data_IF_628699673348
#
_entry.id   IF_628699673348
#
_cell.length_a   1.000
_cell.length_b   1.000
_cell.length_c   1.000
_cell.angle_alpha   90.00
_cell.angle_beta   90.00
_cell.angle_gamma   90.00
#
_symmetry.space_group_name_H-M   'P 1'
#
loop_
_entity.id
_entity.type
_entity.pdbx_description
1 polymer ?
#
# COMPACT_ATOMS: atom_id res chain seq x y z
N UNK A 1 -12.95 -2.51 -19.53
CA UNK A 1 -13.68 -2.58 -19.27
C UNK A 1 -14.55 -2.55 -17.91
N UNK A 2 -16.15 -3.81 -18.33
CA UNK A 2 -17.30 -2.80 -17.04
C UNK A 2 -16.71 -3.11 -15.67
N UNK A 3 -17.19 -2.49 -14.43
CA UNK A 3 -17.22 -2.72 -13.38
C UNK A 3 -18.04 -4.41 -12.91
N UNK A 4 -19.18 -4.19 -13.80
CA UNK A 4 -19.76 -5.98 -13.42
C UNK A 4 -19.06 -6.98 -14.27
N UNK A 5 -18.24 -7.07 -14.73
CA UNK A 5 -17.00 -8.20 -14.48
C UNK A 5 -16.06 -8.33 -13.60
N UNK A 6 -15.55 -7.13 -13.25
CA UNK A 6 -14.87 -7.46 -11.99
C UNK A 6 -15.65 -7.72 -10.42
N UNK A 7 -17.46 -7.30 -10.51
CA UNK A 7 -17.97 -7.70 -9.58
C UNK A 7 -18.29 -8.93 -9.07
N UNK A 8 -18.49 -9.46 -10.61
CA UNK A 8 -19.18 -10.81 -10.83
C UNK A 8 -17.89 -11.96 -10.35
N UNK A 9 -16.40 -11.66 -10.65
CA UNK A 9 -15.55 -12.35 -10.77
C UNK A 9 -15.10 -12.69 -8.89
N UNK A 10 -15.37 -11.47 -8.31
CA UNK A 10 -14.76 -11.63 -7.16
C UNK A 10 -16.36 -11.66 -5.86
N UNK A 11 -17.48 -11.65 -6.54
CA UNK A 11 -18.80 -12.11 -5.86
C UNK A 11 -19.25 -12.82 -6.47
N UNK A 12 -18.90 -13.73 -7.19
CA UNK A 12 -19.58 -14.99 -7.48
C UNK A 12 -18.80 -16.33 -8.12
N UNK A 13 -17.86 -15.51 -8.63
CA UNK A 13 -16.65 -16.95 -9.19
C UNK A 13 -15.58 -17.47 -8.36
N UNK A 14 -15.24 -16.20 -7.95
CA UNK A 14 -13.75 -16.36 -6.68
C UNK A 14 -14.28 -16.93 -5.00
N UNK A 15 -14.21 -18.85 -4.67
CA UNK A 15 -14.85 -19.05 -3.48
C UNK A 15 -13.68 -19.30 -2.65
N UNK A 16 -12.36 -18.95 -3.05
CA UNK A 16 -11.32 -18.89 -2.00
C UNK A 16 -10.09 -18.44 -2.69
N UNK A 17 -9.19 -18.43 -1.72
CA UNK A 17 -7.77 -17.86 -2.20
C UNK A 17 -6.77 -19.11 -3.23
N UNK A 18 -7.50 -20.35 -3.24
CA UNK A 18 -6.87 -21.85 -3.58
C UNK A 18 -7.64 -21.02 -5.07
N UNK A 19 -8.55 -20.79 -5.62
CA UNK A 19 -8.91 -20.46 -7.09
C UNK A 19 -8.00 -19.32 -7.95
N UNK A 20 -7.47 -18.85 -7.33
CA UNK A 20 -5.97 -17.61 -8.00
C UNK A 20 -5.04 -18.70 -8.68
N UNK A 21 -4.71 -18.40 -9.89
CA UNK A 21 -3.78 -18.90 -11.20
C UNK A 21 -2.60 -18.45 -10.55
N UNK A 22 -2.06 -17.53 -9.64
CA UNK A 22 -0.63 -16.41 -10.21
C UNK A 22 -0.30 -16.45 -8.53
N UNK A 23 1.11 -16.65 -7.86
CA UNK A 23 1.36 -16.26 -6.46
C UNK A 23 1.23 -15.32 -6.51
N UNK A 24 0.51 -14.02 -6.92
CA UNK A 24 0.53 -13.08 -6.73
C UNK A 24 0.49 -12.50 -4.99
N UNK A 25 -0.51 -13.91 -4.66
CA UNK A 25 -0.84 -13.87 -2.99
C UNK A 25 0.30 -14.60 -2.65
N UNK A 26 1.03 -13.80 -1.66
CA UNK A 26 2.55 -14.49 -0.93
C UNK A 26 1.93 -15.54 -0.28
N UNK A 27 3.00 -16.46 0.21
CA UNK A 27 3.40 -17.47 0.87
C UNK A 27 3.11 -16.81 2.61
N UNK A 28 2.38 -18.60 3.17
CA UNK A 28 2.17 -17.89 4.59
C UNK A 28 3.32 -17.72 5.56
N UNK A 29 4.35 -17.79 5.23
CA UNK A 29 5.82 -18.22 5.83
C UNK A 29 6.18 -16.16 6.70
N UNK A 30 6.08 -15.72 5.65
CA UNK A 30 6.96 -14.41 5.71
C UNK A 30 6.30 -13.71 6.84
N UNK A 31 5.13 -13.68 7.55
CA UNK A 31 4.33 -12.84 8.18
C UNK A 31 4.72 -12.49 9.83
N UNK A 32 4.66 -11.00 10.29
CA UNK A 32 5.07 -11.05 11.43
C UNK A 32 4.23 -11.79 12.81
N UNK A 33 4.51 -12.22 13.85
CA UNK A 33 4.02 -13.07 14.80
C UNK A 33 3.20 -11.84 15.13
N UNK A 34 3.03 -10.42 15.46
CA UNK A 34 1.88 -9.37 15.93
C UNK A 34 0.82 -9.75 15.02
N UNK A 35 1.17 -9.64 13.60
CA UNK A 35 -0.28 -9.54 12.62
C UNK A 35 -0.94 -10.78 12.66
N UNK A 36 0.29 -11.89 12.75
CA UNK A 36 -0.97 -13.63 12.94
C UNK A 36 -1.82 -13.53 14.13
N UNK A 37 -1.02 -12.92 15.52
CA UNK A 37 -2.69 -12.32 16.66
C UNK A 37 -4.02 -11.45 16.38
N UNK A 38 -3.12 -11.13 15.05
CA UNK A 38 -4.38 -9.93 14.94
C UNK A 38 -5.34 -10.45 14.01
N UNK A 39 -4.84 -11.12 13.27
CA UNK A 39 -5.68 -12.18 12.63
C UNK A 39 -6.57 -13.54 13.23
N UNK A 40 -5.92 -13.54 14.09
CA UNK A 40 -6.65 -14.75 14.53
C UNK A 40 -7.80 -14.05 15.56
N UNK A 41 -7.81 -13.09 15.81
CA UNK A 41 -8.81 -12.85 16.59
C UNK A 41 -10.07 -11.82 15.47
N UNK A 42 -9.82 -12.03 13.85
CA UNK A 42 -11.03 -11.94 12.59
C UNK A 42 -12.08 -12.68 13.04
N UNK A 43 -13.17 -12.47 12.74
CA UNK A 43 -14.32 -13.70 12.43
C UNK A 43 -13.95 -13.91 11.29
N UNK A 44 -14.74 -15.80 11.25
CA UNK A 44 -14.08 -16.64 10.20
C UNK A 44 -14.79 -16.34 9.25
N UNK A 45 -15.87 -15.55 9.32
CA UNK A 45 -17.02 -15.52 8.24
C UNK A 45 -16.50 -13.88 7.23
N UNK A 46 -15.70 -13.14 7.92
CA UNK A 46 -14.64 -12.62 7.22
C UNK A 46 -13.55 -13.05 6.62
N UNK A 47 -12.63 -13.54 7.40
CA UNK A 47 -11.53 -14.54 7.10
C UNK A 47 -11.86 -14.86 5.73
N UNK A 48 -12.53 -16.14 5.20
CA UNK A 48 -12.83 -16.86 4.42
C UNK A 48 -13.34 -16.11 3.09
N UNK A 49 -13.86 -15.36 3.24
CA UNK A 49 -13.89 -14.32 2.22
C UNK A 49 -13.07 -13.38 1.55
N UNK A 50 -11.54 -13.64 1.96
CA UNK A 50 -10.86 -12.39 1.73
C UNK A 50 -9.82 -13.02 0.73
N UNK A 51 -9.29 -12.44 -0.36
CA UNK A 51 -8.95 -12.72 -1.86
C UNK A 51 -7.42 -11.66 -2.37
N UNK A 52 -6.59 -11.10 -0.88
CA UNK A 52 -5.61 -10.38 -0.85
C UNK A 52 -4.55 -11.18 -0.56
N UNK A 53 -3.21 -10.55 -0.31
CA UNK A 53 -1.73 -10.58 0.07
C UNK A 53 -1.33 -10.47 1.38
N UNK A 54 -1.65 -11.05 2.50
CA UNK A 54 -0.94 -10.70 3.49
C UNK A 54 -1.80 -9.25 4.44
N UNK A 55 -1.45 -8.75 5.42
CA UNK A 55 -1.86 -7.33 5.79
C UNK A 55 -0.86 -6.12 5.04
N UNK A 56 -1.60 -5.37 4.12
CA UNK A 56 -1.23 -4.30 4.42
C UNK A 56 -1.04 -3.09 5.45
N UNK A 57 -0.38 -3.03 6.10
CA UNK A 57 -0.05 -1.91 7.41
C UNK A 57 1.24 -1.31 7.42
N UNK A 58 1.31 -0.22 7.49
CA UNK A 58 2.43 0.57 7.79
C UNK A 58 2.76 0.74 9.12
N UNK A 59 3.94 1.33 9.50
CA UNK A 59 4.28 0.84 10.85
C UNK A 59 3.26 2.51 11.40
N UNK A 60 3.41 2.29 13.24
CA UNK A 60 2.98 3.73 14.23
C UNK A 60 1.34 3.83 13.52
N UNK A 61 0.63 3.05 13.67
CA UNK A 61 -0.96 3.24 13.09
C UNK A 61 -1.51 3.91 14.25
N UNK A 62 -1.07 4.01 15.89
CA UNK A 62 -2.05 3.88 16.74
C UNK A 62 -2.68 5.64 16.68
N UNK A 63 -4.08 5.63 16.95
CA UNK A 63 -5.03 7.08 16.85
C UNK A 63 -5.04 7.00 15.69
N UNK A 64 -4.45 6.55 13.99
CA UNK A 64 -5.02 7.04 12.76
C UNK A 64 -5.91 6.75 12.53
N UNK A 65 -6.24 7.46 11.21
CA UNK A 65 -7.59 7.07 10.87
C UNK A 65 -7.24 6.88 9.43
N UNK A 66 -7.77 6.03 9.19
CA UNK A 66 -7.36 4.76 7.63
C UNK A 66 -8.52 4.91 6.80
N UNK A 67 -7.91 4.99 5.73
CA UNK A 67 -9.18 4.42 4.46
C UNK A 67 -8.56 3.12 3.70
N UNK A 68 -9.42 2.14 3.63
CA UNK A 68 -8.94 0.83 2.76
C UNK A 68 -9.72 1.21 1.88
N UNK A 69 -9.45 0.83 0.53
CA UNK A 69 -9.78 1.07 -0.57
C UNK A 69 -9.84 -0.46 -0.88
N UNK A 70 -10.92 -0.96 -1.37
CA UNK A 70 -11.07 -2.58 -1.84
C UNK A 70 -11.16 -3.17 -0.53
N UNK A 71 -12.12 -2.82 0.50
CA UNK A 71 -12.21 -3.44 1.67
C UNK A 71 -12.47 -5.22 1.65
N UNK A 72 -13.32 -5.97 0.78
CA UNK A 72 -14.17 -6.59 0.51
C UNK A 72 -15.01 -6.50 1.37
N UNK A 73 -14.70 -8.13 2.35
CA UNK A 73 -15.58 -8.49 3.72
C UNK A 73 -14.97 -7.57 4.81
N UNK A 74 -14.13 -6.56 4.74
CA UNK A 74 -13.24 -5.99 6.40
C UNK A 74 -12.36 -6.48 6.31
N UNK A 75 -11.64 -7.52 5.83
CA UNK A 75 -10.68 -8.21 7.42
C UNK A 75 -9.35 -7.39 7.14
N UNK A 76 -8.96 -6.53 6.63
CA UNK A 76 -7.87 -5.38 6.54
C UNK A 76 -8.47 -4.20 7.28
N UNK A 77 -9.27 -3.32 7.49
CA UNK A 77 -10.25 -2.79 7.92
C UNK A 77 -10.59 -3.39 9.39
N UNK A 78 -11.01 -4.44 10.15
CA UNK A 78 -10.85 -5.14 11.05
C UNK A 78 -9.33 -5.30 11.86
N UNK A 79 -8.50 -5.97 11.12
CA UNK A 79 -7.60 -5.76 11.31
C UNK A 79 -6.60 -4.67 11.84
N UNK A 80 -6.76 -3.76 10.65
CA UNK A 80 -6.40 -1.83 11.11
C UNK A 80 -6.84 -1.66 12.33
N UNK A 81 -8.09 -1.85 12.42
CA UNK A 81 -9.49 -1.52 13.68
C UNK A 81 -8.53 -1.61 15.00
N UNK A 82 -8.33 -2.99 15.16
CA UNK A 82 -7.32 -3.14 16.12
C UNK A 82 -5.84 -2.78 16.81
N UNK A 83 -5.12 -2.44 15.30
CA UNK A 83 -3.87 -1.79 15.61
C UNK A 83 -3.82 -0.47 16.26
N UNK A 84 -5.04 0.67 15.16
CA UNK A 84 -5.33 2.05 15.01
C UNK A 84 -5.74 2.01 17.00
N UNK A 85 -6.17 0.93 17.77
CA UNK A 85 -6.77 1.25 18.81
C UNK A 85 -8.55 1.82 18.92
N UNK A 86 -8.87 1.62 20.46
CA UNK A 86 -10.25 2.55 20.13
C UNK A 86 -10.39 3.93 19.42
N UNK A 87 -9.66 4.81 20.15
CA UNK A 87 -9.09 6.37 19.73
C UNK A 87 -9.15 6.44 18.16
N UNK A 88 -8.59 5.50 17.31
CA UNK A 88 -8.20 5.08 15.76
C UNK A 88 -10.03 5.33 15.44
N UNK A 89 -9.56 5.24 13.57
CA UNK A 89 -10.72 4.88 13.22
C UNK A 89 -10.66 4.26 12.13
N UNK A 90 -11.69 3.41 11.40
CA UNK A 90 -11.12 2.55 9.74
C UNK A 90 -12.32 2.93 9.10
N UNK A 91 -12.17 3.09 8.32
CA UNK A 91 -13.00 3.44 7.05
C UNK A 91 -13.14 2.44 5.47
N UNK A 92 -13.87 1.79 5.44
CA UNK A 92 -13.77 0.58 4.20
C UNK A 92 -14.36 1.44 2.65
N UNK A 93 -14.02 1.52 1.91
CA UNK A 93 -14.70 1.17 0.57
C UNK A 93 -14.88 0.15 -0.39
N UNK A 94 -16.24 -0.07 -0.83
CA UNK A 94 -16.09 -1.62 -1.45
C UNK A 94 -17.06 -0.87 -2.68
N UNK A 95 -17.04 -1.79 -3.93
CA UNK A 95 -17.85 -2.00 -4.94
C UNK A 95 -19.10 -3.14 -4.65
N UNK A 96 -18.93 -3.90 -3.67
CA UNK A 96 -19.49 -5.28 -3.81
C UNK A 96 -20.54 -5.50 -2.62
N UNK A 97 -21.55 -4.64 -2.85
CA UNK A 97 -22.67 -5.16 -1.55
C UNK A 97 -22.95 -5.96 -1.14
N UNK A 98 -22.95 -7.22 -1.43
CA UNK A 98 -22.78 -8.61 -0.82
C UNK A 98 -21.00 -8.79 0.51
N UNK A 99 -20.27 -8.55 -0.16
CA UNK A 99 -18.81 -8.54 0.79
C UNK A 99 -19.37 -7.35 1.73
N UNK A 100 -19.70 -5.89 1.06
CA UNK A 100 -19.73 -4.99 2.76
C UNK A 100 -20.85 -5.75 3.44
N UNK A 101 -22.39 -6.06 3.54
CA UNK A 101 -22.76 -6.61 4.01
C UNK A 101 -22.37 -7.83 5.00
N UNK A 102 -21.51 -8.91 4.04
CA UNK A 102 -20.70 -9.52 5.88
C UNK A 102 -19.79 -8.43 6.70
N UNK A 103 -19.15 -7.55 6.48
CA UNK A 103 -18.41 -6.54 7.12
C UNK A 103 -18.93 -6.13 8.15
N UNK A 104 -20.32 -5.10 7.52
CA UNK A 104 -21.04 -4.58 8.36
C UNK A 104 -21.36 -5.41 9.49
N UNK A 105 -21.95 -6.86 9.40
CA UNK A 105 -22.59 -7.73 10.29
C UNK A 105 -22.12 -8.11 11.46
N UNK A 106 -20.27 -7.90 11.49
CA UNK A 106 -19.57 -8.35 11.85
C UNK A 106 -18.47 -7.18 13.35
N UNK A 107 -19.56 -5.85 12.62
CA UNK A 107 -19.08 -4.75 13.55
C UNK A 107 -18.78 -4.71 14.96
N UNK A 108 -19.78 -5.35 15.47
CA UNK A 108 -20.06 -5.72 16.81
C UNK A 108 -19.25 -6.46 17.32
N UNK A 109 -19.26 -8.00 17.05
CA UNK A 109 -18.34 -8.68 17.21
C UNK A 109 -16.79 -8.16 17.45
N UNK A 110 -16.09 -7.62 16.74
CA UNK A 110 -14.66 -7.35 16.78
C UNK A 110 -15.13 -5.78 17.84
N UNK A 111 -15.45 -5.21 17.62
CA UNK A 111 -15.91 -4.11 18.98
C UNK A 111 -15.36 -4.89 20.29
N UNK A 112 -16.20 -6.15 21.08
CA UNK A 112 -16.67 -6.33 21.81
C UNK A 112 -14.80 -7.17 21.69
N UNK A 113 -14.16 -8.03 20.79
CA UNK A 113 -13.65 -8.96 20.48
C UNK A 113 -12.17 -8.04 20.97
N UNK A 114 -11.90 -7.28 20.40
CA UNK A 114 -10.91 -6.14 20.78
C UNK A 114 -10.99 -5.57 22.20
N UNK A 115 -12.07 -5.60 22.79
CA UNK A 115 -12.08 -4.62 23.90
C UNK A 115 -12.93 -2.86 23.34
N UNK A 116 -13.24 -2.65 22.96
CA UNK A 116 -13.59 -1.07 22.35
C UNK A 116 -14.77 -1.08 22.98
N UNK A 117 -15.64 -0.24 23.50
CA UNK A 117 -16.42 0.53 24.14
C UNK A 117 -17.59 0.20 22.74
N UNK A 118 -17.52 0.85 21.55
CA UNK A 118 -18.16 1.13 19.93
C UNK A 118 -17.25 0.43 19.38
N UNK A 119 -17.61 0.39 18.22
CA UNK A 119 -16.89 -0.10 16.56
C UNK A 119 -16.36 1.50 16.59
N UNK A 120 -14.94 1.22 15.46
CA UNK A 120 -14.41 2.33 15.22
C UNK A 120 -14.64 2.33 14.05
N UNK A 121 -15.10 1.34 13.17
CA UNK A 121 -14.76 0.97 11.72
C UNK A 121 -16.58 1.45 11.14
N UNK A 122 -16.14 2.09 9.74
CA UNK A 122 -17.50 2.33 8.75
C UNK A 122 -17.51 1.61 7.78
N UNK A 123 -18.06 1.67 6.42
CA UNK A 123 -17.93 0.94 5.09
C UNK A 123 -19.10 1.28 4.46
N UNK A 124 -18.62 2.22 3.13
CA UNK A 124 -19.16 2.87 2.37
C UNK A 124 -18.75 2.02 0.78
N UNK A 125 -20.20 1.71 0.61
CA UNK A 125 -20.66 1.39 -0.83
C UNK A 125 -20.30 2.63 -2.13
N UNK A 126 -19.12 1.79 -2.61
CA UNK A 126 -18.63 3.12 -3.73
C UNK A 126 -17.72 2.69 -4.97
N UNK A 127 -17.19 3.43 -5.76
CA UNK A 127 -15.90 2.89 -6.61
C UNK A 127 -14.80 3.71 -6.18
N UNK A 128 -13.94 3.04 -6.19
CA UNK A 128 -12.70 3.84 -5.72
C UNK A 128 -11.76 4.89 -6.69
N UNK A 129 -12.42 4.84 -7.95
CA UNK A 129 -11.79 6.24 -8.99
C UNK A 129 -13.27 6.94 -8.50
N UNK A 130 -13.69 6.78 -8.11
CA UNK A 130 -15.19 7.80 -7.82
C UNK A 130 -15.18 8.65 -6.33
N UNK A 131 -14.29 8.42 -5.43
CA UNK A 131 -14.09 8.72 -3.86
C UNK A 131 -14.71 10.19 -3.77
N UNK A 132 -14.68 11.07 -4.51
CA UNK A 132 -15.24 12.33 -4.38
C UNK A 132 -16.82 12.24 -4.64
N UNK A 133 -17.25 11.22 -5.26
CA UNK A 133 -18.97 10.77 -4.94
C UNK A 133 -19.27 10.15 -3.42
N UNK A 134 -17.85 10.10 -2.46
CA UNK A 134 -18.63 9.53 -1.29
C UNK A 134 -18.38 10.65 -0.45
N UNK A 135 -19.32 10.12 0.78
CA UNK A 135 -19.48 11.15 1.96
C UNK A 135 -18.24 10.93 2.54
N UNK A 136 -16.60 11.42 2.05
CA UNK A 136 -15.36 11.05 2.73
C UNK A 136 -15.14 13.08 3.21
N UNK A 137 -14.23 13.13 4.05
CA UNK A 137 -13.89 14.53 4.12
C UNK A 137 -12.72 14.67 3.73
N UNK A 138 -12.60 15.74 3.06
CA UNK A 138 -11.16 16.25 2.33
C UNK A 138 -9.34 16.42 3.01
N UNK A 139 -8.93 15.75 3.21
CA UNK A 139 -7.70 16.00 3.97
C UNK A 139 -7.93 15.23 5.57
N UNK A 140 -8.75 14.73 5.89
CA UNK A 140 -9.17 13.93 6.94
C UNK A 140 -8.45 12.83 7.01
N UNK A 141 -8.05 11.72 6.29
CA UNK A 141 -7.22 10.71 6.37
C UNK A 141 -5.94 10.85 7.26
N UNK A 142 -5.15 9.67 7.90
CA UNK A 142 -3.68 9.87 8.30
C UNK A 142 -2.91 8.65 7.20
N UNK A 143 -3.43 7.98 6.94
CA UNK A 143 -3.11 6.72 5.65
C UNK A 143 -4.56 6.33 4.96
N UNK A 144 -3.82 6.21 4.07
CA UNK A 144 -4.74 4.89 3.11
C UNK A 144 -4.20 3.82 2.62
N UNK A 145 -4.72 2.74 2.70
CA UNK A 145 -4.05 1.29 2.55
C UNK A 145 -4.86 1.16 1.32
N UNK A 146 -4.57 -0.12 0.76
CA UNK A 146 -4.97 -0.82 -0.17
C UNK A 146 -3.83 -1.93 -0.76
N UNK A 147 -4.72 -3.45 -1.29
CA UNK A 147 -4.16 -4.06 -1.46
C UNK A 147 -4.58 -5.28 -2.88
N UNK A 148 -3.61 -5.19 -3.97
CA UNK A 148 -4.08 -5.48 -5.11
C UNK A 148 -5.59 -4.92 -5.77
N UNK A 149 -5.57 -3.92 -5.91
CA UNK A 149 -7.20 -3.55 -6.09
C UNK A 149 -7.11 -1.98 -7.24
N UNK A 150 -5.89 -1.55 -7.17
CA UNK A 150 -5.55 -0.21 -7.77
C UNK A 150 -5.64 -0.38 -9.11
N UNK A 151 -5.00 -1.92 -9.49
CA UNK A 151 -5.28 -2.46 -11.07
C UNK A 151 -6.27 -2.68 -11.54
N UNK A 152 -7.12 -2.83 -10.48
CA UNK A 152 -8.68 -3.11 -10.83
C UNK A 152 -9.59 -1.96 -11.63
N UNK A 153 -9.22 -1.28 -11.18
CA UNK A 153 -9.86 0.70 -11.31
C UNK A 153 -9.65 0.89 -13.28
N UNK A 154 -10.47 1.07 -13.30
CA UNK A 154 -11.17 1.73 -14.73
C UNK A 154 -10.08 3.15 -15.05
N UNK A 155 -10.20 4.29 -14.05
CA UNK A 155 -9.22 5.07 -14.07
C UNK A 155 -8.60 5.06 -12.98
N UNK A 156 -7.50 4.89 -12.80
CA UNK A 156 -6.16 4.76 -11.55
C UNK A 156 -5.55 6.10 -11.33
N UNK A 157 -5.73 6.88 -12.00
CA UNK A 157 -5.58 8.51 -12.17
C UNK A 157 -6.59 9.23 -10.93
N UNK A 158 -7.68 8.20 -11.00
CA UNK A 158 -8.51 9.14 -10.52
C UNK A 158 -8.54 8.76 -8.72
N UNK A 159 -8.19 7.42 -9.04
CA UNK A 159 -8.08 6.65 -7.96
C UNK A 159 -6.66 7.58 -6.95
N UNK A 160 -5.67 8.13 -7.12
CA UNK A 160 -4.34 8.40 -6.90
C UNK A 160 -4.75 9.49 -6.76
N UNK A 161 -5.38 10.65 -7.35
CA UNK A 161 -6.24 11.92 -7.24
C UNK A 161 -7.07 11.77 -5.81
N UNK A 162 -7.83 10.99 -6.11
CA UNK A 162 -8.73 11.32 -4.64
C UNK A 162 -7.92 10.71 -3.46
N UNK A 163 -7.35 9.81 -3.56
CA UNK A 163 -6.47 9.31 -2.26
C UNK A 163 -5.63 10.73 -2.02
N UNK A 164 -4.61 11.58 -2.45
CA UNK A 164 -4.23 12.37 -2.58
C UNK A 164 -5.34 13.76 -1.66
N UNK A 165 -6.75 13.88 -2.26
CA UNK A 165 -7.64 14.62 -1.90
C UNK A 165 -7.81 14.42 -0.30
N UNK A 166 -8.21 13.07 -0.19
CA UNK A 166 -8.25 12.74 1.14
C UNK A 166 -7.50 12.86 2.37
N UNK A 167 -6.20 12.32 2.18
CA UNK A 167 -5.28 12.68 2.67
C UNK A 167 -5.15 13.79 3.44
N UNK A 168 -5.20 13.93 4.69
CA UNK A 168 -3.94 15.32 5.48
C UNK A 168 -2.59 15.52 4.89
N UNK A 169 -2.22 16.70 4.91
CA UNK A 169 -1.04 16.73 5.05
C UNK A 169 0.35 16.04 5.59
N UNK A 170 1.00 15.63 5.52
CA UNK A 170 1.58 14.84 6.06
C UNK A 170 1.07 13.02 5.75
N UNK A 171 -0.01 13.00 5.54
CA UNK A 171 -0.59 11.73 5.45
C UNK A 171 -0.20 10.55 4.28
N UNK A 172 -0.19 9.44 4.60
CA UNK A 172 0.41 8.52 3.24
C UNK A 172 -0.52 8.09 2.55
N UNK A 173 -0.37 7.53 1.47
CA UNK A 173 -0.82 5.80 0.69
C UNK A 173 0.16 4.60 1.01
N UNK A 174 -0.36 3.96 1.60
CA UNK A 174 0.57 2.53 1.69
C UNK A 174 -0.22 1.24 1.36
N UNK A 175 0.60 0.93 -0.49
CA UNK A 175 -0.13 -0.18 -0.79
C UNK A 175 0.52 -1.07 -1.86
N UNK A 176 0.02 -2.15 -2.02
CA UNK A 176 0.37 -3.14 -2.32
C UNK A 176 -0.31 -3.61 -4.11
N UNK A 177 0.83 -3.75 -5.35
CA UNK A 177 0.16 -3.87 -6.31
C UNK A 177 0.84 -4.74 -7.09
N UNK A 178 0.23 -5.09 -8.31
CA UNK A 178 0.92 -5.84 -9.01
C UNK A 178 1.87 -4.72 -10.54
N UNK A 179 3.12 -4.81 -10.84
CA UNK A 179 3.55 -4.01 -11.75
C UNK A 179 3.92 -4.77 -13.16
N UNK A 180 4.04 -4.28 -14.23
CA UNK A 180 4.47 -5.15 -15.39
C UNK A 180 5.90 -4.32 -15.67
N UNK A 181 7.00 -4.52 -16.42
CA UNK A 181 7.93 -4.62 -17.06
C UNK A 181 8.07 -3.63 -17.95
N UNK A 182 6.95 -3.72 -18.68
CA UNK A 182 6.88 -3.10 -19.90
C UNK A 182 5.12 -2.82 -20.02
N UNK A 183 4.81 -2.21 -20.75
CA UNK A 183 3.04 -1.13 -20.90
C UNK A 183 2.43 -3.12 -21.57
N UNK A 184 1.63 -3.42 -21.10
CA UNK A 184 0.47 -4.27 -21.31
C UNK A 184 -0.07 -4.32 -22.58
N UNK A 185 0.01 -4.95 -23.89
CA UNK A 185 -0.99 -5.15 -24.73
C UNK A 185 -2.31 -4.64 -24.74
N UNK A 186 -3.00 -3.82 -25.28
CA UNK A 186 -4.81 -3.63 -25.30
C UNK A 186 -5.16 -5.17 -25.65
N UNK A 187 -4.46 -5.92 -26.86
CA UNK A 187 -5.45 -7.20 -26.21
C UNK A 187 -5.26 -7.93 -25.56
N UNK A 188 -4.65 -7.50 -24.50
CA UNK A 188 -4.69 -8.41 -22.90
C UNK A 188 -5.40 -8.29 -22.35
N UNK A 189 -5.57 -6.71 -22.29
CA UNK A 189 -6.24 -5.77 -20.91
C UNK A 189 -7.69 -5.91 -20.94
N UNK A 190 -8.28 -6.74 -22.50
CA UNK A 190 -9.63 -7.23 -22.95
C UNK A 190 -9.73 -8.02 -22.37
N UNK A 191 -8.88 -9.25 -21.92
CA UNK A 191 -8.76 -10.62 -21.71
C UNK A 191 -9.49 -10.39 -19.68
N UNK A 192 -10.95 -11.03 -19.68
CA UNK A 192 -11.61 -11.14 -18.86
C UNK A 192 -10.61 -12.10 -17.51
N UNK A 193 -10.17 -13.31 -18.03
CA UNK A 193 -8.96 -14.25 -17.05
C UNK A 193 -7.68 -13.11 -16.31
N UNK A 194 -7.10 -13.05 -17.41
CA UNK A 194 -6.19 -11.73 -16.97
C UNK A 194 -6.39 -11.17 -16.71
N UNK A 195 -7.49 -10.03 -16.31
CA UNK A 195 -7.68 -9.34 -15.63
C UNK A 195 -8.34 -9.31 -14.33
N UNK A 196 -9.32 -10.28 -13.74
CA UNK A 196 -9.52 -11.12 -12.68
C UNK A 196 -8.29 -11.06 -12.19
N UNK A 197 -6.92 -11.87 -12.94
CA UNK A 197 -5.91 -12.12 -11.74
C UNK A 197 -5.13 -10.97 -11.55
N UNK A 198 -5.66 -9.72 -11.99
CA UNK A 198 -5.04 -8.57 -12.08
C UNK A 198 -2.92 -8.02 -12.96
N UNK A 199 -3.29 -9.03 -13.53
CA UNK A 199 -2.42 -9.17 -14.51
C UNK A 199 -2.58 -7.85 -15.84
N UNK A 200 -3.38 -8.28 -16.41
CA UNK A 200 -3.82 -7.09 -17.39
C UNK A 200 -3.85 -5.52 -17.07
N UNK A 201 -4.50 -5.89 -16.04
CA UNK A 201 -4.42 -4.00 -15.31
C UNK A 201 -3.38 -3.86 -14.76
N UNK A 202 -2.44 -4.61 -14.58
CA UNK A 202 -1.09 -4.13 -14.46
C UNK A 202 -0.08 -2.70 -15.01
N UNK A 203 0.06 -1.82 -14.30
CA UNK A 203 0.70 -0.53 -15.14
C UNK A 203 2.08 -1.14 -15.35
N UNK A 204 2.23 -0.21 -16.30
CA UNK A 204 3.50 -0.45 -16.64
C UNK A 204 4.35 0.64 -14.85
N UNK A 205 5.61 0.29 -14.95
CA UNK A 205 6.17 0.69 -13.54
C UNK A 205 6.64 1.98 -13.82
N UNK A 206 7.09 2.84 -14.70
CA UNK A 206 7.51 4.27 -14.76
C UNK A 206 6.18 5.00 -15.18
N UNK A 207 4.87 4.59 -15.82
CA UNK A 207 4.11 4.83 -16.36
C UNK A 207 2.86 5.50 -14.86
N UNK A 208 3.22 4.09 -13.78
CA UNK A 208 3.04 4.22 -12.17
C UNK A 208 3.35 5.60 -11.80
N UNK A 209 5.04 5.69 -11.97
CA UNK A 209 5.25 6.70 -10.93
C UNK A 209 5.31 7.97 -11.72
N UNK A 210 5.02 8.35 -13.27
CA UNK A 210 4.36 8.94 -13.64
C UNK A 210 2.86 9.88 -13.03
N UNK A 211 1.99 8.79 -12.88
CA UNK A 211 1.01 9.05 -12.68
C UNK A 211 0.64 9.25 -10.84
N UNK A 212 1.37 8.98 -10.64
CA UNK A 212 1.69 8.99 -9.11
C UNK A 212 2.01 10.63 -8.84
N UNK A 213 3.31 10.78 -9.34
CA UNK A 213 4.06 12.19 -9.36
C UNK A 213 2.66 13.34 -10.12
N UNK A 214 1.85 12.81 -10.93
CA UNK A 214 1.09 13.77 -11.44
C UNK A 214 -0.41 14.13 -10.42
N UNK A 215 -0.74 12.89 -9.77
CA UNK A 215 -1.94 13.08 -9.20
C UNK A 215 -1.14 13.79 -7.64
N UNK A 216 -0.14 14.45 -7.56
CA UNK A 216 0.38 14.86 -5.89
C UNK A 216 1.11 14.25 -5.09
N UNK A 217 1.72 13.27 -5.71
CA UNK A 217 2.73 12.46 -4.91
C UNK A 217 4.33 12.40 -5.66
N UNK A 218 5.05 13.45 -5.04
CA UNK A 218 5.61 14.31 -5.98
C UNK A 218 7.16 13.21 -5.72
N UNK A 219 7.32 12.37 -4.62
CA UNK A 219 8.39 11.16 -4.27
C UNK A 219 8.27 9.74 -4.05
N UNK A 220 7.71 9.03 -5.17
CA UNK A 220 6.70 7.18 -4.73
C UNK A 220 8.59 6.68 -3.97
N UNK A 221 8.32 5.86 -2.91
CA UNK A 221 9.17 5.38 -2.59
C UNK A 221 8.49 4.26 -2.29
N UNK A 222 9.66 2.94 -3.02
CA UNK A 222 9.71 1.33 -3.03
C UNK A 222 9.81 0.86 -1.73
N UNK A 223 9.11 0.17 -1.09
CA UNK A 223 9.60 -0.64 0.08
C UNK A 223 9.65 -2.00 0.03
N UNK A 224 9.07 -2.62 -0.82
CA UNK A 224 9.76 -4.03 -0.97
C UNK A 224 8.47 -4.44 -2.39
N UNK A 225 9.84 -4.97 -3.10
CA UNK A 225 9.65 -5.44 -4.08
C UNK A 225 9.99 -7.14 -4.67
N UNK A 226 8.76 -7.94 -5.23
CA UNK A 226 9.31 -9.22 -5.42
C UNK A 226 8.83 -9.45 -6.35
N UNK A 227 9.74 -10.80 -7.64
CA UNK A 227 9.30 -11.61 -8.53
C UNK A 227 7.56 -12.07 -8.32
N UNK A 228 6.37 -11.90 -9.41
CA UNK A 228 5.48 -12.74 -9.70
C UNK A 228 5.92 -13.44 -10.65
N UNK A 229 5.44 -15.17 -10.20
CA UNK A 229 5.42 -16.11 -11.23
C UNK A 229 4.25 -16.79 -11.63
N UNK A 230 3.87 -16.96 -12.55
CA UNK A 230 2.53 -17.50 -12.58
C UNK A 230 2.79 -18.89 -13.04
N UNK A 231 1.88 -19.84 -12.33
CA UNK A 231 2.11 -20.61 -11.95
C UNK A 231 1.03 -21.80 -12.86
N UNK A 232 0.33 -20.99 -14.14
CA UNK A 232 -0.18 -21.58 -15.01
C UNK A 232 0.53 -21.48 -16.37
N UNK A 233 0.74 -22.78 -16.41
CA UNK A 233 1.85 -22.50 -18.33
C UNK A 233 1.26 -21.63 -19.30
N UNK A 234 0.17 -21.95 -19.24
CA UNK A 234 -1.20 -21.37 -20.42
C UNK A 234 -1.22 -19.97 -20.33
N UNK A 235 -0.92 -19.33 -18.90
CA UNK A 235 -1.37 -18.05 -18.79
C UNK A 235 0.00 -17.47 -18.83
N UNK A 236 1.06 -17.98 -18.74
CA UNK A 236 2.68 -17.33 -19.00
C UNK A 236 3.22 -17.33 -20.52
N UNK A 237 2.49 -18.30 -21.36
CA UNK A 237 2.49 -18.55 -22.43
C UNK A 237 2.04 -17.19 -22.84
N UNK A 238 0.71 -16.94 -22.52
CA UNK A 238 -0.07 -15.59 -22.96
C UNK A 238 0.42 -14.15 -22.68
N UNK A 239 1.06 -14.24 -21.58
CA UNK A 239 1.89 -12.75 -20.91
C UNK A 239 3.01 -12.50 -21.29
N UNK A 240 3.75 -13.44 -21.97
CA UNK A 240 5.24 -13.33 -22.30
C UNK A 240 5.20 -12.15 -23.53
N UNK A 241 6.09 -11.69 -23.93
CA UNK A 241 7.58 -11.39 -22.91
C UNK A 241 7.12 -10.57 -21.89
N UNK A 242 6.21 -10.36 -21.04
CA UNK A 242 5.73 -9.60 -19.88
C UNK A 242 6.63 -10.00 -18.55
N UNK A 243 6.93 -9.52 -17.80
CA UNK A 243 7.62 -9.74 -16.48
C UNK A 243 6.66 -8.86 -15.54
N UNK A 244 6.46 -9.55 -13.99
CA UNK A 244 6.09 -9.03 -13.30
C UNK A 244 6.66 -8.85 -12.11
N UNK A 245 5.68 -7.79 -11.02
CA UNK A 245 6.72 -7.82 -9.22
C UNK A 245 5.58 -7.16 -8.48
N UNK A 246 5.42 -7.95 -7.81
CA UNK A 246 4.47 -7.71 -6.54
C UNK A 246 5.11 -6.30 -6.01
N UNK A 247 4.57 -5.21 -5.48
CA UNK A 247 5.41 -4.05 -5.08
C UNK A 247 4.83 -3.13 -4.25
N UNK A 248 5.20 -3.05 -3.12
CA UNK A 248 4.72 -2.33 -2.11
C UNK A 248 4.98 -1.05 -2.12
N UNK A 249 4.40 0.40 -2.23
CA UNK A 249 4.68 1.40 -2.21
C UNK A 249 4.18 2.18 -1.02
N UNK A 250 4.66 3.31 -0.61
CA UNK A 250 4.58 4.68 0.22
C UNK A 250 4.55 5.61 -0.84
N UNK A 251 3.25 6.81 -0.30
CA UNK A 251 3.58 7.92 -1.08
C UNK A 251 2.73 8.69 -0.23
N UNK A 252 3.82 9.68 0.28
CA UNK A 252 3.27 10.45 1.17
C UNK A 252 2.83 11.81 0.50
N UNK A 253 1.73 12.72 1.04
CA UNK A 253 1.08 13.90 0.38
C UNK A 253 2.06 14.77 1.14
N UNK A 254 3.10 15.41 0.63
CA UNK A 254 4.10 16.51 0.90
C UNK A 254 4.29 17.23 -0.01
N UNK A 255 3.43 18.75 -0.10
CA UNK A 255 3.71 19.27 -0.87
C UNK A 255 5.21 19.97 -1.58
N UNK A 256 6.15 19.93 -0.33
CA UNK A 256 7.39 20.28 -0.60
C UNK A 256 8.69 19.58 -1.02
N UNK A 257 7.98 18.12 -1.37
CA UNK A 257 8.64 17.19 -1.55
C UNK A 257 9.64 17.20 -3.10
N UNK A 258 10.66 17.33 -3.38
CA UNK A 258 11.21 17.71 -4.79
C UNK A 258 11.53 16.20 -5.81
N UNK A 259 11.49 16.53 -6.93
CA UNK A 259 11.78 15.80 -7.87
C UNK A 259 12.76 14.71 -7.42
N UNK A 260 14.20 15.06 -7.11
CA UNK A 260 14.90 14.64 -7.26
C UNK A 260 15.48 14.34 -5.21
N UNK A 261 16.19 13.57 -5.30
CA UNK A 261 16.87 13.92 -3.71
C UNK A 261 17.92 14.48 -3.45
N UNK A 262 17.43 15.86 -2.86
CA UNK A 262 18.55 16.96 -2.68
C UNK A 262 19.13 16.84 -1.25
N UNK A 263 20.42 17.33 -1.11
CA UNK A 263 21.97 17.43 0.09
C UNK A 263 21.20 18.65 0.76
N UNK A 264 21.27 18.82 1.87
CA UNK A 264 21.10 20.24 2.61
C UNK A 264 22.11 19.42 3.58
N UNK A 265 23.14 17.95 4.15
CA UNK A 265 23.24 17.71 5.17
C UNK A 265 22.71 17.42 6.44
N UNK A 266 22.06 17.01 6.22
CA UNK A 266 21.07 16.71 7.22
C UNK A 266 21.05 15.25 7.72
N UNK A 267 20.91 15.25 9.10
CA UNK A 267 21.05 13.31 9.36
C UNK A 267 19.77 13.07 10.20
N UNK A 268 18.83 12.24 10.68
CA UNK A 268 18.19 11.40 11.63
C UNK A 268 18.62 10.66 11.98
N UNK A 269 18.37 10.82 13.80
CA UNK A 269 18.48 9.51 14.64
C UNK A 269 16.93 9.09 15.11
N UNK A 270 17.26 7.31 14.89
CA UNK A 270 15.98 6.84 14.77
C UNK A 270 15.96 6.77 16.81
N UNK A 271 15.00 7.12 17.34
CA UNK A 271 14.51 6.37 18.88
C UNK A 271 14.27 5.49 19.38
N UNK A 272 13.83 4.46 18.75
CA UNK A 272 13.30 2.89 18.48
C UNK A 272 11.91 3.20 19.27
N UNK A 273 11.44 3.85 19.37
CA UNK A 273 10.07 4.10 19.87
C UNK A 273 9.01 3.19 19.31
N UNK A 274 9.00 3.37 17.85
CA UNK A 274 7.64 2.23 17.27
C UNK A 274 7.60 0.67 17.79
N UNK A 275 6.33 0.62 17.89
CA UNK A 275 6.15 -0.76 18.56
C UNK A 275 6.77 -1.91 18.10
N UNK A 276 6.40 -2.25 17.13
CA UNK A 276 7.00 -3.23 16.19
C UNK A 276 8.12 -2.97 15.02
N UNK A 277 8.97 -1.94 15.71
CA UNK A 277 10.29 -1.59 14.77
C UNK A 277 11.12 -1.17 15.91
N UNK A 278 11.07 -2.15 17.02
CA UNK A 278 12.01 -1.13 18.15
C UNK A 278 14.08 -0.85 18.25
N UNK A 279 14.55 -1.55 17.15
CA UNK A 279 15.64 -2.14 16.55
C UNK A 279 16.41 -1.16 15.35
N UNK A 280 15.05 -0.84 14.56
CA UNK A 280 16.00 -0.21 13.41
C UNK A 280 13.88 0.37 12.68
N UNK A 281 14.26 0.93 12.17
CA UNK A 281 13.24 2.05 11.06
C UNK A 281 13.02 1.01 9.78
N UNK A 282 12.60 0.62 9.00
CA UNK A 282 12.09 0.52 7.32
C UNK A 282 11.54 1.53 6.60
N UNK A 283 12.01 2.72 6.44
CA UNK A 283 11.29 3.67 5.92
C UNK A 283 10.97 3.03 4.39
N UNK A 284 12.10 2.52 3.25
CA UNK A 284 11.84 2.35 2.46
C UNK A 284 12.92 1.28 2.12
N UNK A 285 13.30 0.82 0.93
CA UNK A 285 13.70 -0.41 0.29
C UNK A 285 15.72 0.08 0.57
N UNK A 286 15.71 1.31 0.21
CA UNK A 286 16.84 2.21 0.58
C UNK A 286 17.23 2.85 2.13
N UNK A 287 15.87 2.78 2.69
CA UNK A 287 16.55 3.32 4.12
C UNK A 287 16.23 2.62 5.12
N UNK A 288 17.25 1.37 5.96
CA UNK A 288 17.15 1.29 7.09
C UNK A 288 17.64 1.71 7.94
N UNK A 289 16.93 1.97 8.53
CA UNK A 289 17.92 3.14 10.14
C UNK A 289 18.09 2.60 11.54
N UNK A 290 18.87 2.36 11.78
CA UNK A 290 19.35 1.70 12.74
C UNK A 290 19.18 2.78 14.24
N UNK A 291 18.63 2.03 15.47
CA UNK A 291 18.35 3.07 16.41
C UNK A 291 19.59 3.78 17.28
N UNK A 292 19.52 4.82 17.51
CA UNK A 292 20.59 5.50 18.29
C UNK A 292 21.96 5.97 17.16
N UNK A 293 21.51 5.39 16.20
CA UNK A 293 22.67 6.12 14.61
C UNK A 293 22.40 7.58 13.92
N UNK A 294 23.20 8.06 14.02
CA UNK A 294 23.05 9.47 13.11
C UNK A 294 23.41 8.42 11.63
N UNK A 295 22.02 8.91 11.28
CA UNK A 295 21.61 8.36 9.59
C UNK A 295 22.04 9.79 8.93
N UNK A 296 22.41 9.91 7.85
CA UNK A 296 22.61 10.80 6.72
C UNK A 296 21.24 10.60 5.62
N UNK A 297 19.91 11.73 5.12
CA UNK A 297 19.23 11.83 4.65
C UNK A 297 19.19 12.60 3.82
N UNK A 298 18.37 12.67 2.52
CA UNK A 298 18.45 13.71 1.86
C UNK A 298 17.07 14.50 2.70
N UNK A 299 16.79 15.66 1.60
CA UNK A 299 15.81 16.85 2.11
C UNK A 299 14.28 16.14 2.37
N UNK A 300 13.68 14.98 0.94
CA UNK A 300 12.81 14.69 1.16
C UNK A 300 12.30 13.36 2.10
N UNK A 301 13.53 12.39 2.29
CA UNK A 301 13.69 11.53 3.72
C UNK A 301 13.43 12.71 4.79
N UNK A 302 14.14 13.45 4.88
CA UNK A 302 13.71 14.46 6.45
C UNK A 302 12.47 14.82 6.41
N UNK A 303 12.04 15.51 5.30
CA UNK A 303 10.46 15.80 5.28
C UNK A 303 9.58 14.76 5.73
N UNK A 304 9.85 13.43 5.15
CA UNK A 304 9.03 12.30 5.37
C UNK A 304 9.07 12.03 6.79
N UNK A 305 10.21 12.13 7.67
CA UNK A 305 10.32 11.34 9.23
C UNK A 305 9.41 12.76 9.76
N UNK A 306 10.07 14.36 9.34
CA UNK A 306 9.64 15.78 10.26
C UNK A 306 8.50 15.72 10.13
N UNK A 307 7.88 15.95 9.11
CA UNK A 307 6.62 16.28 8.70
C UNK A 307 5.35 15.64 8.60
N UNK A 308 5.66 14.31 9.59
CA UNK A 308 4.50 13.36 9.23
C UNK A 308 4.46 12.45 10.73
N UNK A 309 3.25 11.76 10.85
CA UNK A 309 3.43 11.04 12.15
C UNK A 309 4.25 10.73 12.99
N UNK A 310 5.36 10.13 11.89
CA UNK A 310 7.17 9.69 12.35
C UNK A 310 7.91 10.94 12.95
N UNK A 311 7.51 12.15 12.98
CA UNK A 311 8.45 13.33 13.95
C UNK A 311 8.82 12.68 15.31
N UNK A 312 7.65 12.37 16.19
CA UNK A 312 8.69 11.88 17.43
C UNK A 312 9.13 10.60 17.73
N UNK A 313 9.22 9.76 16.32
CA UNK A 313 10.14 9.04 16.88
C UNK A 313 11.55 8.80 16.30
N UNK A 314 12.04 10.12 16.18
CA UNK A 314 13.37 10.82 15.16
C UNK A 314 13.72 11.75 16.23
N UNK A 315 15.25 12.34 15.78
CA UNK A 315 15.86 13.24 16.17
C UNK A 315 16.46 13.86 15.31
N UNK A 316 16.24 14.80 14.89
CA UNK A 316 17.10 15.94 13.38
C UNK A 316 17.80 16.72 13.53
N UNK A 317 18.92 16.76 12.55
CA UNK A 317 20.14 17.46 12.68
C UNK A 317 20.18 18.10 11.38
N UNK A 318 20.20 19.54 11.46
CA UNK A 318 20.76 20.18 10.28
C UNK A 318 19.70 20.91 9.70
N UNK A 319 19.49 21.51 8.91
CA UNK A 319 18.33 22.58 8.40
C UNK A 319 18.26 22.73 7.00
N UNK A 320 17.85 23.88 5.95
CA UNK A 320 17.79 23.48 4.88
C UNK A 320 18.50 24.93 4.60
N UNK A 321 18.89 25.39 5.36
CA UNK A 321 19.54 27.08 4.84
C UNK A 321 20.54 26.66 3.88
N UNK A 322 21.85 25.41 4.16
CA UNK A 322 22.30 25.29 2.80
C UNK A 322 22.35 24.13 1.86
N UNK A 323 22.41 24.07 0.78
CA UNK A 323 22.21 23.15 -0.45
C UNK A 323 23.56 22.64 -1.05
N UNK A 324 23.83 21.64 -1.05
CA UNK A 324 25.04 20.90 -1.26
C UNK A 324 25.58 20.16 -2.40
N UNK A 325 24.08 20.36 -3.09
CA UNK A 325 23.54 19.76 -4.40
C UNK A 325 22.90 17.95 -4.25
N UNK A 326 23.14 17.33 -5.29
CA UNK A 326 22.38 15.63 -5.45
C UNK A 326 22.97 14.99 -3.88
N UNK A 327 22.16 14.44 -3.51
CA UNK A 327 22.48 13.32 -2.48
C UNK A 327 22.78 12.09 -3.15
N UNK A 328 24.11 11.75 -2.60
CA UNK A 328 24.34 10.05 -3.49
C UNK A 328 23.38 9.10 -2.74
N UNK A 329 23.21 8.21 -3.64
CA UNK A 329 22.38 6.57 -3.07
C UNK A 329 21.65 6.73 -3.01
N UNK A 330 20.63 7.96 -3.22
CA UNK A 330 19.15 7.77 -2.47
C UNK A 330 18.12 7.49 -4.03
N UNK A 331 17.56 5.78 -3.99
CA UNK A 331 16.38 5.33 -4.13
C UNK A 331 16.11 5.60 -5.65
N UNK A 332 17.59 5.58 -6.57
CA UNK A 332 17.06 5.68 -8.22
C UNK A 332 16.59 4.50 -9.27
N UNK A 333 16.88 3.32 -8.49
CA UNK A 333 16.61 1.69 -9.59
C UNK A 333 15.76 1.40 -9.53
N UNK A 334 15.18 0.85 -10.55
CA UNK A 334 13.95 0.14 -11.09
C UNK A 334 14.29 -1.65 -10.62
N UNK A 335 13.64 -2.22 -9.73
CA UNK A 335 13.73 -3.31 -9.57
C UNK A 335 13.76 -4.47 -10.34
N UNK A 336 14.08 -3.90 -11.22
CA UNK A 336 13.83 -5.08 -12.50
C UNK A 336 16.02 -5.57 -12.59
N UNK A 337 16.61 -5.01 -12.00
CA UNK A 337 17.53 -5.08 -11.84
C UNK A 337 18.22 -6.40 -11.28
N UNK A 338 17.81 -7.24 -11.09
CA UNK A 338 17.83 -8.71 -10.83
C UNK A 338 19.47 -8.67 -10.77
N UNK A 339 20.16 -8.33 -11.84
CA UNK A 339 21.51 -9.11 -11.84
C UNK A 339 22.58 -7.88 -11.93
N UNK A 340 22.96 -7.01 -11.05
CA UNK A 340 23.43 -6.15 -10.80
C UNK A 340 24.49 -6.40 -9.87
N UNK A 341 24.36 -7.42 -8.82
CA UNK A 341 24.98 -7.66 -7.62
C UNK A 341 26.22 -8.67 -7.96
N UNK A 342 27.16 -8.43 -9.33
CA UNK A 342 27.70 -9.56 -9.80
C UNK A 342 28.81 -9.31 -10.91
N UNK A 343 29.31 -7.77 -10.87
CA UNK A 343 30.55 -7.48 -12.00
C UNK A 343 31.28 -6.61 -11.19
N UNK A 344 31.93 -6.84 -10.42
CA UNK A 344 33.03 -5.65 -10.26
C UNK A 344 33.87 -5.85 -10.64
N UNK A 345 34.50 -4.91 -11.78
CA UNK A 345 35.30 -4.98 -12.74
C UNK A 345 36.36 -4.79 -12.10
N UNK A 346 37.64 -5.73 -12.09
CA UNK A 346 39.09 -5.36 -11.77
C UNK A 346 39.81 -5.30 -13.16
#
# INVERSE_FOLDING_TARGET
MKHENVQNYYGEVLQGSDDLQTNACCSPDDMPDYVKRVLSDIHDDVLTRYYGCGLIAPLALEGARILDLGCGAGRDVYALSKLVGETGRVVGVDMTEAQLDVARRHQEYHAEKFGHAHSNVEFHHGYIEKLDELDLEPGSFDIIVSNCVVNLATDKAAVLRGAAHLLKDGGEMYFSDVYADRRVPREMAEDEVLYGECLSGALYWNDFLSISKASGFNDPRLVTARPLTIENPVLEQRVAPLSFVSATYRLFKLAALEPACEDYGQAVIYKGTVEHAPHEFILDSHHVIPKGKVFPVCGNTWMMLRDTRFADHFDFIGDFETHHGIFEGCGGDAPFNFDADGVACC
#
